data_IF_173692161664
#
_entry.id   IF_173692161664
#
_cell.length_a   1.000
_cell.length_b   1.000
_cell.length_c   1.000
_cell.angle_alpha   90.00
_cell.angle_beta   90.00
_cell.angle_gamma   90.00
#
_symmetry.space_group_name_H-M   'P 1'
#
loop_
_entity.id
_entity.type
_entity.pdbx_description
1 polymer ?
#
# COMPACT_ATOMS: atom_id res chain seq x y z
N UNK A 1 18.16 -12.09 4.79
CA UNK A 1 16.76 -11.88 4.96
C UNK A 1 15.80 -12.09 3.67
N UNK A 2 15.11 -12.99 3.44
CA UNK A 2 14.14 -13.49 2.06
C UNK A 2 13.70 -12.61 1.26
N UNK A 3 12.86 -11.73 2.41
CA UNK A 3 12.36 -10.48 1.43
C UNK A 3 13.16 -9.30 0.98
N UNK A 4 14.44 -8.84 1.22
CA UNK A 4 15.04 -8.47 0.80
C UNK A 4 16.00 -9.03 -0.57
N UNK A 5 15.96 -10.09 -0.45
CA UNK A 5 16.50 -10.68 -1.52
C UNK A 5 15.84 -10.84 -2.54
N UNK A 6 14.28 -11.14 -2.54
CA UNK A 6 13.27 -11.25 -3.21
C UNK A 6 13.12 -10.03 -4.31
N UNK A 7 13.14 -8.79 -3.51
CA UNK A 7 12.78 -7.24 -3.70
C UNK A 7 13.54 -7.06 -5.16
N UNK A 8 15.13 -7.69 -5.19
CA UNK A 8 16.37 -7.30 -5.98
C UNK A 8 16.07 -8.14 -7.24
N UNK A 9 15.16 -9.43 -7.35
CA UNK A 9 14.88 -10.12 -8.26
C UNK A 9 14.59 -9.60 -9.84
N UNK A 10 14.97 -9.84 -11.00
CA UNK A 10 14.70 -9.11 -11.86
C UNK A 10 13.39 -8.92 -12.46
N UNK A 11 12.82 -7.84 -12.53
CA UNK A 11 11.29 -7.51 -12.90
C UNK A 11 10.77 -7.13 -11.80
N UNK A 12 11.54 -6.61 -10.84
CA UNK A 12 11.31 -6.11 -9.26
C UNK A 12 11.32 -4.51 -9.55
N UNK A 13 11.20 -3.62 -8.41
CA UNK A 13 11.24 -2.73 -8.18
C UNK A 13 11.71 -2.30 -6.43
N UNK A 14 12.82 -2.24 -6.19
CA UNK A 14 13.30 -2.10 -4.65
C UNK A 14 14.06 -0.89 -5.14
N UNK A 15 13.82 0.36 -3.98
CA UNK A 15 14.18 1.75 -3.54
C UNK A 15 14.60 1.54 -2.09
N UNK A 16 15.66 1.81 -1.91
CA UNK A 16 15.47 2.52 -0.08
C UNK A 16 16.03 4.26 -0.03
N UNK A 17 15.56 4.55 0.80
CA UNK A 17 15.68 6.24 1.38
C UNK A 17 17.11 6.07 2.25
N UNK A 18 18.46 7.10 1.97
CA UNK A 18 19.44 7.01 2.75
C UNK A 18 19.29 8.61 3.15
N UNK A 19 19.77 8.98 4.60
CA UNK A 19 20.05 9.58 5.17
C UNK A 19 21.11 9.98 6.18
N UNK A 20 21.66 11.07 6.16
CA UNK A 20 23.37 11.05 6.77
C UNK A 20 24.26 9.58 6.58
N UNK A 21 23.92 8.84 5.44
CA UNK A 21 24.67 7.64 5.50
C UNK A 21 23.84 6.41 5.96
N UNK A 22 22.72 6.75 6.59
CA UNK A 22 21.77 5.81 7.19
C UNK A 22 20.30 5.17 6.38
N UNK A 23 20.21 3.86 6.14
CA UNK A 23 18.99 3.45 5.87
C UNK A 23 17.95 4.43 6.32
N UNK A 24 17.05 5.00 6.08
CA UNK A 24 15.57 5.05 6.91
C UNK A 24 14.02 4.92 5.61
N UNK A 25 14.18 4.45 4.75
CA UNK A 25 13.48 3.87 4.11
C UNK A 25 13.36 2.92 2.94
N UNK A 26 12.53 1.98 2.97
CA UNK A 26 12.41 1.06 1.82
C UNK A 26 11.36 1.24 1.39
N UNK A 27 11.18 0.98 0.29
CA UNK A 27 9.95 -0.04 -1.21
C UNK A 27 9.91 -0.37 -1.83
N UNK A 28 9.35 -1.69 -1.61
CA UNK A 28 9.33 -2.80 -2.87
C UNK A 28 8.16 -2.68 -3.38
N UNK A 29 8.30 -3.10 -5.17
CA UNK A 29 7.28 -3.22 -5.56
C UNK A 29 7.61 -4.52 -6.57
N UNK A 30 6.37 -4.97 -7.25
CA UNK A 30 6.19 -6.16 -8.38
C UNK A 30 5.09 -6.08 -8.81
N UNK A 31 5.40 -6.51 -10.22
CA UNK A 31 3.95 -7.11 -11.21
C UNK A 31 3.19 -7.87 -10.54
N UNK A 32 1.79 -7.92 -10.90
CA UNK A 32 0.57 -8.40 -10.37
C UNK A 32 0.87 -9.74 -11.58
N UNK A 33 1.17 -11.05 -11.29
CA UNK A 33 1.21 -11.87 -12.10
C UNK A 33 2.37 -12.06 -13.13
N UNK A 34 2.07 -12.10 -14.40
CA UNK A 34 3.18 -12.22 -15.56
C UNK A 34 2.27 -10.89 -16.13
N UNK A 35 1.77 -10.04 -15.63
CA UNK A 35 0.91 -8.85 -16.61
C UNK A 35 1.52 -7.57 -16.02
N UNK A 36 1.82 -6.42 -17.12
CA UNK A 36 2.56 -5.68 -17.59
C UNK A 36 1.63 -4.41 -16.98
N UNK A 37 0.01 -4.55 -16.20
CA UNK A 37 -0.34 -2.94 -16.22
C UNK A 37 -0.58 -2.90 -14.66
N UNK A 38 -0.48 -3.89 -14.32
CA UNK A 38 -1.07 -3.47 -12.66
C UNK A 38 0.08 -4.41 -11.86
N UNK A 39 0.67 -3.28 -10.83
CA UNK A 39 1.81 -3.38 -9.99
C UNK A 39 1.29 -3.28 -8.47
N UNK A 40 2.41 -4.39 -7.51
CA UNK A 40 1.74 -4.52 -6.05
C UNK A 40 2.87 -3.49 -5.64
N UNK A 41 2.57 -2.67 -4.68
CA UNK A 41 3.46 -1.97 -3.67
C UNK A 41 3.30 -2.78 -2.62
N UNK A 42 4.58 -3.43 -2.39
CA UNK A 42 4.65 -4.82 -1.61
C UNK A 42 4.48 -4.48 -0.01
N UNK A 43 5.78 -3.52 -0.22
CA UNK A 43 6.60 -3.07 1.29
C UNK A 43 7.05 -1.65 1.07
N UNK A 44 6.36 -0.95 2.45
CA UNK A 44 6.59 0.32 2.42
C UNK A 44 7.07 0.61 3.47
N UNK A 45 8.46 0.39 4.10
CA UNK A 45 8.95 0.41 5.52
C UNK A 45 9.85 1.88 5.65
N UNK A 46 9.35 2.71 6.41
CA UNK A 46 10.05 3.58 6.93
C UNK A 46 10.57 3.57 8.69
N UNK A 47 11.22 4.56 8.87
CA UNK A 47 11.90 4.33 10.19
C UNK A 47 11.35 5.43 10.90
N UNK A 48 10.79 4.41 12.14
CA UNK A 48 9.88 5.02 12.86
C UNK A 48 10.92 6.05 14.09
N UNK A 49 11.78 5.76 14.14
CA UNK A 49 12.83 6.45 15.10
C UNK A 49 13.24 7.92 14.48
N UNK A 50 13.21 8.13 13.51
CA UNK A 50 13.36 9.34 13.07
C UNK A 50 12.24 10.17 11.97
N UNK A 51 11.15 10.48 12.82
CA UNK A 51 9.92 11.08 12.54
C UNK A 51 10.62 12.32 11.22
N UNK A 52 10.74 12.15 9.99
CA UNK A 52 10.62 13.20 9.18
C UNK A 52 9.70 13.04 8.33
N UNK A 53 8.84 14.08 8.39
CA UNK A 53 7.68 14.26 7.38
C UNK A 53 8.44 13.94 5.78
N UNK A 54 7.83 12.83 5.37
CA UNK A 54 7.97 12.78 3.60
C UNK A 54 8.37 11.60 3.11
N UNK A 55 9.16 11.17 3.44
CA UNK A 55 10.47 9.83 3.43
C UNK A 55 9.29 8.88 2.93
N UNK A 56 7.75 8.10 3.01
CA UNK A 56 7.43 7.26 2.40
C UNK A 56 6.76 7.95 1.70
N UNK A 57 6.34 9.23 1.33
CA UNK A 57 5.77 9.77 0.33
C UNK A 57 6.27 10.09 -0.55
N UNK A 58 7.81 10.29 -0.55
CA UNK A 58 8.89 10.39 -1.48
C UNK A 58 9.37 9.19 -2.07
N UNK A 59 9.73 7.76 -1.63
CA UNK A 59 9.41 6.58 -1.96
C UNK A 59 8.35 6.21 -2.93
N UNK A 60 6.61 5.95 -2.63
CA UNK A 60 5.96 6.16 -2.87
C UNK A 60 5.80 6.85 -4.54
N UNK A 61 5.95 8.17 -4.59
CA UNK A 61 6.16 9.17 -5.81
C UNK A 61 7.08 8.73 -6.44
N UNK A 62 8.05 7.99 -5.84
CA UNK A 62 9.12 7.75 -7.29
C UNK A 62 8.67 6.26 -7.50
N UNK A 63 7.91 5.34 -6.82
CA UNK A 63 7.70 4.17 -7.53
C UNK A 63 6.52 4.40 -8.58
N UNK A 64 5.61 5.41 -8.01
CA UNK A 64 4.60 5.70 -8.96
C UNK A 64 5.10 6.65 -10.60
N UNK A 65 6.22 7.55 -10.37
CA UNK A 65 6.43 7.65 -11.67
C UNK A 65 7.44 6.89 -12.14
N UNK A 66 8.49 5.98 -11.94
CA UNK A 66 8.84 4.73 -12.56
C UNK A 66 7.28 3.78 -13.34
N UNK A 67 6.63 3.53 -12.40
CA UNK A 67 5.53 2.95 -13.11
C UNK A 67 5.01 3.80 -14.53
N UNK A 68 4.46 4.75 -14.62
CA UNK A 68 4.18 5.76 -15.57
C UNK A 68 5.07 5.60 -16.09
N UNK A 69 6.16 6.07 -16.35
CA UNK A 69 7.43 5.61 -16.94
C UNK A 69 7.38 4.02 -18.43
N UNK A 70 6.47 3.46 -17.52
CA UNK A 70 6.30 2.15 -17.95
C UNK A 70 5.04 1.71 -18.34
N UNK A 71 4.18 2.92 -18.78
CA UNK A 71 2.73 2.45 -19.18
C UNK A 71 2.01 1.52 -18.24
N UNK A 72 2.31 1.21 -16.88
CA UNK A 72 1.67 0.32 -15.99
C UNK A 72 0.42 1.41 -15.62
N UNK A 73 -1.03 0.59 -15.87
CA UNK A 73 -2.05 1.46 -15.46
C UNK A 73 -2.52 1.73 -13.94
N UNK A 74 -1.84 0.67 -13.04
CA UNK A 74 -2.86 0.51 -11.72
C UNK A 74 -1.82 0.03 -10.72
N UNK A 75 -1.35 0.92 -9.84
CA UNK A 75 -0.98 0.21 -8.37
C UNK A 75 -1.76 0.21 -7.76
N UNK A 76 -1.59 -0.84 -6.63
CA UNK A 76 -2.78 -1.45 -5.45
C UNK A 76 -1.62 -2.30 -4.72
N UNK A 77 -1.94 -2.53 -3.55
CA UNK A 77 -1.54 -2.72 -2.41
C UNK A 77 -2.76 -2.97 -0.79
N UNK A 78 -1.95 -3.92 -0.30
CA UNK A 78 -3.07 -4.22 1.12
C UNK A 78 -2.16 -3.59 1.96
N UNK A 79 -3.20 -3.16 3.06
CA UNK A 79 -3.25 -2.58 4.59
C UNK A 79 -3.59 -2.97 5.45
N UNK A 80 -3.70 -3.50 6.49
CA UNK A 80 -4.19 -4.34 7.42
C UNK A 80 -4.93 -3.43 8.77
N UNK A 81 -6.27 -3.96 9.51
CA UNK A 81 -6.49 -3.46 10.37
C UNK A 81 -6.03 -3.64 11.87
N UNK A 82 -5.05 -4.38 12.13
CA UNK A 82 -4.55 -4.79 13.31
C UNK A 82 -4.51 -3.00 14.14
N UNK A 83 -4.82 -2.66 13.91
CA UNK A 83 -4.66 -1.47 15.22
C UNK A 83 -5.59 -0.51 15.42
N UNK A 84 -6.90 -0.99 14.56
CA UNK A 84 -7.88 -0.04 14.45
C UNK A 84 -7.68 0.84 13.52
N UNK A 85 -7.47 0.88 12.24
CA UNK A 85 -7.26 1.55 11.35
C UNK A 85 -8.56 2.68 10.66
N UNK A 86 -9.60 1.66 10.82
CA UNK A 86 -10.55 2.39 10.01
C UNK A 86 -12.09 2.09 11.17
N UNK A 87 -13.09 2.39 10.49
CA UNK A 87 -14.32 2.13 11.05
C UNK A 87 -15.26 0.49 10.75
N UNK A 88 -14.30 -0.36 10.19
CA UNK A 88 -14.35 -1.88 9.88
C UNK A 88 -14.02 -2.51 10.98
N UNK A 89 -12.78 -2.37 12.02
CA UNK A 89 -12.86 -3.16 12.83
C UNK A 89 -14.52 -3.96 13.35
N UNK A 90 -14.10 -5.55 13.64
CA UNK A 90 -15.56 -6.22 14.29
C UNK A 90 -16.44 -5.95 13.21
N UNK A 91 -16.59 -5.97 12.46
CA UNK A 91 -17.55 -5.62 11.41
C UNK A 91 -17.76 -6.93 10.81
N UNK A 92 -19.12 -8.21 10.56
CA UNK A 92 -19.06 -8.82 9.67
C UNK A 92 -19.04 -8.27 8.63
N UNK A 93 -17.94 -8.83 8.54
CA UNK A 93 -17.89 -8.79 6.50
C UNK A 93 -18.51 -9.88 5.99
N UNK A 94 -18.61 -11.24 6.28
CA UNK A 94 -19.45 -12.08 6.04
C UNK A 94 -20.79 -11.92 5.37
N UNK A 95 -21.41 -11.51 6.84
CA UNK A 95 -22.67 -10.98 6.28
C UNK A 95 -23.12 -10.35 4.98
N UNK A 96 -22.40 -9.47 4.90
CA UNK A 96 -22.29 -7.87 4.50
C UNK A 96 -20.94 -7.28 3.85
N UNK A 97 -20.91 -7.65 3.06
CA UNK A 97 -19.36 -6.34 2.84
C UNK A 97 -19.51 -5.13 2.46
N UNK A 98 -20.41 -5.03 1.45
CA UNK A 98 -20.57 -3.59 0.49
C UNK A 98 -21.32 -2.42 1.91
N UNK A 99 -22.11 -3.04 2.25
CA UNK A 99 -22.95 -1.63 3.31
C UNK A 99 -21.98 -1.24 4.24
N UNK A 100 -21.36 -1.91 4.78
CA UNK A 100 -19.84 -1.16 5.83
C UNK A 100 -18.58 -0.84 5.11
N UNK A 101 -18.21 -1.14 3.58
CA UNK A 101 -17.34 -1.04 3.10
C UNK A 101 -17.69 0.53 2.02
N UNK A 102 -18.95 0.73 1.50
CA UNK A 102 -19.59 1.99 1.24
C UNK A 102 -19.47 3.61 2.31
N UNK A 103 -19.52 3.42 3.18
CA UNK A 103 -19.24 4.22 4.58
C UNK A 103 -18.10 4.06 4.97
N UNK A 104 -17.01 3.59 4.98
CA UNK A 104 -15.51 3.37 5.54
C UNK A 104 -14.70 4.75 5.81
N UNK A 105 -14.38 4.71 7.06
CA UNK A 105 -13.76 5.92 7.44
C UNK A 105 -12.38 5.61 8.23
N UNK A 106 -11.32 6.09 7.59
CA UNK A 106 -9.99 5.92 8.61
C UNK A 106 -10.24 6.64 9.64
N UNK A 107 -9.19 5.95 10.72
CA UNK A 107 -8.85 6.74 11.85
C UNK A 107 -7.55 7.68 11.88
N UNK A 108 -7.66 8.58 12.08
CA UNK A 108 -6.15 9.82 11.83
C UNK A 108 -4.99 9.00 12.48
N UNK A 109 -4.45 9.48 11.35
CA UNK A 109 -2.90 8.52 11.56
C UNK A 109 -2.82 7.82 11.30
N UNK A 110 -3.61 6.65 11.01
CA UNK A 110 -3.80 4.97 10.15
C UNK A 110 -3.08 4.83 8.96
N UNK A 111 -2.00 3.96 8.55
CA UNK A 111 -1.78 3.80 7.20
C UNK A 111 -3.01 3.81 6.15
N UNK A 112 -4.05 3.19 6.58
CA UNK A 112 -5.06 3.84 5.98
C UNK A 112 -5.44 5.17 5.15
N UNK A 113 -5.23 6.16 6.35
CA UNK A 113 -5.11 7.38 6.04
C UNK A 113 -4.10 7.98 5.20
N UNK A 114 -2.85 7.57 5.60
CA UNK A 114 -1.56 7.80 4.64
C UNK A 114 -2.17 7.50 3.31
N UNK A 115 -2.73 5.97 2.67
CA UNK A 115 -3.11 6.21 1.56
C UNK A 115 -3.88 6.76 0.95
N UNK A 116 -4.38 6.71 1.77
CA UNK A 116 -5.62 8.07 1.09
C UNK A 116 -5.20 8.94 0.90
N UNK A 117 -4.42 10.02 1.96
CA UNK A 117 -3.32 11.69 0.84
C UNK A 117 -3.18 11.14 -0.03
N UNK A 118 -2.29 9.72 -0.66
CA UNK A 118 -1.50 9.66 -1.59
C UNK A 118 -2.30 9.43 -2.55
N UNK A 119 -3.97 9.47 -2.81
CA UNK A 119 -4.69 9.39 -4.11
C UNK A 119 -5.13 7.61 -4.28
N UNK A 120 -4.57 6.57 -3.26
CA UNK A 120 -5.20 6.08 -2.97
C UNK A 120 -6.67 5.57 -2.88
N UNK A 121 -7.70 4.34 -3.57
CA UNK A 121 -8.55 4.42 -2.93
C UNK A 121 -8.96 3.13 -2.70
N UNK A 122 -10.05 2.59 -1.74
CA UNK A 122 -10.17 1.54 -1.36
C UNK A 122 -10.97 0.76 -2.86
N UNK A 123 -10.48 -0.56 -2.97
CA UNK A 123 -10.82 -1.42 -4.00
C UNK A 123 -11.40 -2.62 -3.48
N UNK A 124 -11.16 -3.13 -2.72
CA UNK A 124 -11.26 -4.46 -1.62
C UNK A 124 -10.72 -4.97 -0.25
N UNK A 125 -11.53 -5.99 0.44
CA UNK A 125 -11.27 -6.31 1.15
C UNK A 125 -11.49 -7.86 1.59
N UNK A 126 -10.36 -8.37 2.80
CA UNK A 126 -10.46 -10.06 2.20
C UNK A 126 -10.37 -9.88 4.53
N UNK A 127 -11.89 -10.42 4.71
CA UNK A 127 -12.13 -10.55 5.98
C UNK A 127 -11.53 -11.07 7.07
N UNK A 128 -11.16 -11.27 8.04
CA UNK A 128 -10.86 -12.31 8.52
C UNK A 128 -9.09 -12.53 8.59
N UNK A 129 -8.43 -11.44 7.39
CA UNK A 129 -7.16 -11.75 7.57
C UNK A 129 -6.01 -12.03 8.30
N UNK A 130 -6.33 -11.11 8.78
CA UNK A 130 -5.51 -10.97 10.42
C UNK A 130 -6.14 -11.68 11.71
N UNK A 131 -6.96 -11.96 11.39
CA UNK A 131 -7.73 -12.99 12.40
C UNK A 131 -9.36 -12.46 12.59
N UNK A 132 -9.95 -12.55 13.59
CA UNK A 132 -11.55 -13.04 13.60
C UNK A 132 -12.02 -11.20 13.88
N UNK A 133 -12.62 -10.78 12.51
CA UNK A 133 -12.99 -8.90 13.06
C UNK A 133 -11.59 -8.21 12.41
N UNK A 134 -10.58 -9.14 11.83
CA UNK A 134 -9.66 -8.26 11.41
C UNK A 134 -9.20 -8.21 10.18
N UNK A 135 -9.93 -7.21 9.06
CA UNK A 135 -9.78 -7.74 7.72
C UNK A 135 -8.66 -7.01 7.09
N UNK A 136 -8.11 -7.28 5.49
CA UNK A 136 -6.98 -6.61 5.14
C UNK A 136 -7.30 -5.94 3.64
N UNK A 137 -7.37 -4.68 3.63
CA UNK A 137 -7.83 -3.54 2.57
C UNK A 137 -7.00 -3.91 1.46
N UNK A 138 -7.66 -3.84 0.19
CA UNK A 138 -6.91 -3.08 -0.88
C UNK A 138 -7.48 -2.19 -1.05
N UNK A 139 -6.42 -1.17 -1.36
CA UNK A 139 -6.30 -0.05 -1.90
C UNK A 139 -5.46 0.00 -3.02
N UNK A 140 -6.05 0.92 -4.18
CA UNK A 140 -5.76 1.36 -5.36
C UNK A 140 -5.27 2.74 -5.81
N UNK A 141 -4.61 3.11 -7.09
CA UNK A 141 -4.14 3.81 -7.42
C UNK A 141 -4.27 3.86 -9.37
N UNK A 142 -5.37 4.71 -9.96
CA UNK A 142 -5.02 4.50 -11.40
C UNK A 142 -3.47 5.82 -11.82
N UNK A 143 -2.85 4.62 -12.41
CA UNK A 143 -2.21 5.87 -12.82
C UNK A 143 -2.16 6.19 -14.77
N UNK A 144 -3.17 6.00 -15.04
CA UNK A 144 -3.71 6.80 -16.12
C UNK A 144 -4.94 7.88 -16.26
N UNK A 145 -3.99 8.56 -17.35
CA UNK A 145 -4.64 9.63 -17.84
C UNK A 145 -5.93 9.32 -18.04
N UNK A 146 -7.14 9.74 -17.27
CA UNK A 146 -8.89 8.97 -17.85
C UNK A 146 -8.59 10.35 -19.22
N UNK A 147 -9.17 9.94 -20.19
CA UNK A 147 -9.71 10.88 -21.47
C UNK A 147 -10.38 12.03 -21.05
#
# INVERSE_FOLDING_TARGET
MPLVAESLKDGHFSQIAIEDGEVVGWLWGRPLFEGIWAWELRWLIVDQTRPRAGVGRALTESFEAWCQQRNILTIWLMTGEEMGETSLRGADLWADPFTPLATIQPVANSPFAFWQKMGYRFIGVIPDANGKGVPEYLMGKTLATLP
#
